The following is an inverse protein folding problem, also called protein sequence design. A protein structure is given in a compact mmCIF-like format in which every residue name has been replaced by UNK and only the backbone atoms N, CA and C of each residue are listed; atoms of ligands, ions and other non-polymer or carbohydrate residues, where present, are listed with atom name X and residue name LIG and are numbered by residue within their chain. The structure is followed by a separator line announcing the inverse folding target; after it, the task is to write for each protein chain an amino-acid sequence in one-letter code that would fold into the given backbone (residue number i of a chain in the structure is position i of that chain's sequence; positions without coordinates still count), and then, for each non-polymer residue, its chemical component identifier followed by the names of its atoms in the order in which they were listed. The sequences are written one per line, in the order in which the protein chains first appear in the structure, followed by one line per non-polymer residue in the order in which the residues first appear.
data_IF_543232131813
#
_entry.id   IF_543232131813
#
_cell.length_a   1.000
_cell.length_b   1.000
_cell.length_c   1.000
_cell.angle_alpha   90.00
_cell.angle_beta   90.00
_cell.angle_gamma   90.00
#
_symmetry.space_group_name_H-M   'P 1'
#
loop_
_entity.id
_entity.type
_entity.pdbx_description
1 polymer ?
#
# COMPACT_ATOMS: atom_id res chain seq x y z
N UNK A 1 12.37 9.83 11.58
CA UNK A 1 12.38 8.65 10.94
C UNK A 1 12.79 9.32 9.33
N UNK A 2 13.38 8.05 8.81
CA UNK A 2 14.05 8.30 7.58
C UNK A 2 12.98 8.42 6.42
N UNK A 3 12.58 8.88 5.32
CA UNK A 3 11.57 8.22 4.02
C UNK A 3 12.16 7.50 3.18
N UNK A 4 11.86 6.24 3.61
CA UNK A 4 11.50 5.39 2.37
C UNK A 4 11.60 5.90 0.85
N UNK A 5 12.88 5.92 -0.08
CA UNK A 5 12.62 6.18 -1.25
C UNK A 5 12.09 5.44 -2.23
N UNK A 6 11.12 4.52 -1.88
CA UNK A 6 10.40 3.61 -2.70
C UNK A 6 9.29 4.46 -3.56
N UNK A 7 9.79 4.63 -4.59
CA UNK A 7 8.96 5.42 -5.60
C UNK A 7 7.59 4.55 -6.33
N UNK A 8 7.77 3.39 -6.66
CA UNK A 8 6.81 2.31 -7.58
C UNK A 8 7.26 0.71 -6.35
N UNK A 9 6.08 0.80 -6.10
CA UNK A 9 6.11 -0.88 -5.52
C UNK A 9 4.93 -1.49 -6.29
N UNK A 10 5.96 -2.55 -6.67
CA UNK A 10 5.19 -4.02 -7.71
C UNK A 10 4.93 -4.53 -7.32
N UNK A 11 3.28 -5.37 -6.99
CA UNK A 11 3.01 -6.07 -6.32
C UNK A 11 1.83 -6.57 -6.79
N UNK A 12 1.39 -8.11 -6.78
CA UNK A 12 -0.52 -8.97 -7.14
C UNK A 12 -0.42 -9.51 -5.56
N UNK A 13 -2.11 -9.65 -6.06
CA UNK A 13 -2.26 -10.62 -5.30
C UNK A 13 -2.11 -12.18 -4.36
N UNK A 14 -1.31 -12.59 -5.77
CA UNK A 14 0.07 -13.64 -5.41
C UNK A 14 1.23 -13.99 -4.36
N UNK A 15 1.83 -12.32 -4.06
CA UNK A 15 2.64 -11.94 -3.50
C UNK A 15 2.61 -12.57 -1.92
N UNK A 16 1.12 -12.24 -1.54
CA UNK A 16 0.73 -11.75 -0.14
C UNK A 16 -0.09 -12.62 0.30
N UNK A 17 -0.44 -13.67 0.10
CA UNK A 17 -1.45 -14.69 0.17
C UNK A 17 -2.74 -15.01 1.64
N UNK A 18 -1.72 -14.37 2.60
CA UNK A 18 -2.25 -14.32 4.37
C UNK A 18 -2.07 -13.27 4.71
N UNK A 19 -2.00 -11.90 3.58
CA UNK A 19 -1.98 -10.32 4.21
C UNK A 19 -3.44 -9.86 4.89
N UNK A 20 -3.05 -9.79 6.38
CA UNK A 20 -4.13 -9.27 6.52
C UNK A 20 -4.11 -7.66 6.96
N UNK A 21 -3.56 -7.66 7.12
CA UNK A 21 -2.84 -5.70 7.71
C UNK A 21 -2.01 -5.15 6.99
N UNK A 22 -2.04 -4.12 5.78
CA UNK A 22 -1.05 -3.62 4.85
C UNK A 22 -0.56 -2.47 5.74
N UNK A 23 0.54 -1.85 6.46
CA UNK A 23 0.80 -0.32 7.15
C UNK A 23 2.14 0.11 5.98
N UNK A 24 1.56 1.61 5.83
CA UNK A 24 2.88 2.03 5.13
C UNK A 24 2.87 3.16 5.52
N UNK A 25 4.16 3.75 6.40
CA UNK A 25 4.59 4.66 7.03
C UNK A 25 6.11 5.60 6.17
N UNK A 26 5.81 6.78 6.40
CA UNK A 26 6.78 8.03 5.81
C UNK A 26 7.41 7.25 4.42
N UNK A 27 6.32 6.88 3.82
CA UNK A 27 6.82 6.64 1.96
C UNK A 27 6.32 7.70 1.37
N UNK A 28 7.31 9.33 1.30
CA UNK A 28 6.70 10.14 0.33
C UNK A 28 6.71 10.19 -0.63
N UNK A 29 7.38 9.16 -1.24
CA UNK A 29 7.56 9.09 -2.96
C UNK A 29 7.01 8.18 -3.25
N UNK A 30 6.37 7.44 -2.91
CA UNK A 30 5.60 6.33 -3.17
C UNK A 30 4.28 6.53 -4.12
N UNK A 31 4.07 6.69 -5.61
CA UNK A 31 3.57 7.00 -6.50
C UNK A 31 2.36 6.43 -6.12
N UNK A 32 1.90 5.33 -5.54
CA UNK A 32 0.23 4.36 -5.64
C UNK A 32 0.89 3.36 -5.05
N UNK A 33 -0.56 2.27 -4.39
CA UNK A 33 -0.55 1.30 -4.11
C UNK A 33 -1.02 0.59 -4.87
N UNK A 34 -0.41 -0.67 -5.46
CA UNK A 34 -0.63 -1.86 -6.63
C UNK A 34 -2.42 -2.15 -6.46
N UNK A 35 -3.27 -1.95 -7.78
CA UNK A 35 -4.65 -1.74 -7.04
C UNK A 35 -5.11 -3.51 -6.65
N UNK A 36 -3.75 -4.65 -7.49
CA UNK A 36 -4.01 -5.90 -7.27
C UNK A 36 -3.67 -6.65 -5.58
N UNK A 37 -3.27 -5.24 -4.63
CA UNK A 37 -3.46 -5.54 -3.23
C UNK A 37 -4.94 -5.70 -2.88
N UNK A 38 -5.84 -5.31 -3.72
CA UNK A 38 -7.53 -5.31 -2.65
C UNK A 38 -7.69 -6.33 -3.41
N UNK A 39 -6.85 -7.19 -4.21
CA UNK A 39 -7.61 -8.99 -4.41
C UNK A 39 -7.56 -9.42 -3.85
N UNK A 40 -6.22 -9.43 -2.94
CA UNK A 40 -5.80 -10.63 -1.53
C UNK A 40 -7.54 -10.54 -0.51
N UNK A 41 -7.67 -12.13 -1.02
CA UNK A 41 -8.96 -12.17 0.10
C UNK A 41 -8.50 -12.21 1.38
N UNK A 42 -7.53 -11.70 2.48
CA UNK A 42 -7.49 -12.04 3.69
C UNK A 42 -7.27 -10.82 3.59
N UNK A 43 -7.33 -9.71 3.07
CA UNK A 43 -6.84 -7.84 3.57
C UNK A 43 -8.01 -7.62 4.40
N UNK A 44 -7.56 -6.97 5.26
CA UNK A 44 -8.68 -6.94 6.24
C UNK A 44 -8.59 -5.28 6.63
N UNK A 45 -7.10 -4.68 6.62
CA UNK A 45 -6.76 -3.21 6.59
C UNK A 45 -5.91 -2.35 5.90
N UNK A 46 -5.88 -1.63 5.45
CA UNK A 46 -4.63 -0.87 5.04
C UNK A 46 -4.47 0.73 5.64
N UNK A 47 -3.38 1.03 6.52
CA UNK A 47 -2.60 1.93 7.01
C UNK A 47 -2.10 2.85 6.43
N UNK A 48 -2.41 3.72 6.00
CA UNK A 48 -1.53 4.55 5.79
C UNK A 48 -1.09 6.14 6.35
N UNK A 49 0.12 6.33 6.47
CA UNK A 49 0.67 7.11 7.57
C UNK A 49 1.94 8.25 7.09
N UNK A 50 1.47 9.41 7.01
CA UNK A 50 2.59 10.41 6.71
C UNK A 50 3.14 9.82 4.98
N UNK A 51 2.37 9.56 4.28
CA UNK A 51 2.94 9.23 2.80
C UNK A 51 2.45 9.94 1.38
N UNK A 52 2.37 9.89 0.50
CA UNK A 52 2.07 10.75 -0.89
C UNK A 52 0.97 10.78 -0.95
N UNK A 53 0.07 11.81 -0.81
CA UNK A 53 -1.69 11.70 -1.08
C UNK A 53 -1.90 10.82 -2.34
N UNK A 54 -1.49 10.39 -3.35
CA UNK A 54 -1.69 9.71 -4.37
C UNK A 54 -1.62 7.80 -3.99
N UNK A 55 -0.72 7.63 -3.02
CA UNK A 55 -0.68 6.70 -1.84
C UNK A 55 -1.74 6.71 -1.09
N UNK A 56 -2.16 7.47 -0.73
CA UNK A 56 -3.14 7.89 0.12
C UNK A 56 -4.74 7.25 -0.57
N UNK A 57 -5.07 8.07 -1.94
CA UNK A 57 -6.16 7.81 -2.52
C UNK A 57 -6.11 6.32 -3.29
N UNK A 58 -4.92 5.78 -3.70
CA UNK A 58 -5.00 4.26 -3.85
C UNK A 58 -5.65 3.36 -2.27
N UNK A 59 -5.12 3.79 -1.60
CA UNK A 59 -5.66 2.95 -0.28
C UNK A 59 -6.82 2.74 -0.23
N UNK A 60 -7.68 4.30 -0.11
CA UNK A 60 -9.06 4.70 -0.53
C UNK A 60 -10.07 3.55 -1.71
N UNK A 61 -9.02 3.99 -2.36
CA UNK A 61 -9.97 3.86 -3.91
C UNK A 61 -9.91 1.34 -3.65
N UNK A 62 -8.70 0.95 -2.78
CA UNK A 62 -8.98 -0.48 -2.48
C UNK A 62 -9.71 -0.92 -1.13
N UNK A 63 -10.13 0.04 -0.54
CA UNK A 63 -10.97 -0.21 0.87
C UNK A 63 -12.08 1.03 0.97
#
# INVERSE_FOLDING_TARGET
MEDLRLVNWAADDTHFPRLEHLVIRHCRYLEEIPLAIGDIPTLKVIEVQECNPSAVASAREIQ
#
